data_IF_260084968128
#
_entry.id   IF_260084968128
#
_cell.length_a   1.000
_cell.length_b   1.000
_cell.length_c   1.000
_cell.angle_alpha   90.00
_cell.angle_beta   90.00
_cell.angle_gamma   90.00
#
_symmetry.space_group_name_H-M   'P 1'
#
loop_
_entity.id
_entity.type
_entity.pdbx_description
1 polymer ?
#
# COMPACT_ATOMS: atom_id res chain seq x y z
N UNK A 1 17.81 16.43 5.27
CA UNK A 1 17.65 15.71 4.36
C UNK A 1 17.24 17.16 2.99
N UNK A 2 17.86 17.55 2.06
CA UNK A 2 17.13 18.39 0.78
C UNK A 2 15.99 18.10 0.44
N UNK A 3 14.85 18.98 0.76
CA UNK A 3 13.86 18.39 0.51
C UNK A 3 13.51 19.15 -1.28
N UNK A 4 12.94 18.49 -1.76
CA UNK A 4 12.93 18.88 -3.04
C UNK A 4 11.53 20.05 -3.44
N UNK A 5 11.96 20.62 -4.11
CA UNK A 5 10.74 22.05 -4.56
C UNK A 5 9.50 21.33 -4.86
N UNK A 6 9.69 20.14 -5.98
CA UNK A 6 8.18 19.41 -6.11
C UNK A 6 7.77 18.92 -4.94
N UNK A 7 8.53 18.43 -3.94
CA UNK A 7 7.84 18.34 -2.93
C UNK A 7 7.14 19.42 -2.06
N UNK A 8 7.89 20.30 -1.88
CA UNK A 8 7.18 21.57 -1.04
C UNK A 8 6.30 22.74 -1.40
N UNK A 9 6.30 22.08 -3.19
CA UNK A 9 4.84 22.85 -4.20
C UNK A 9 3.28 21.73 -3.55
N UNK A 10 3.70 20.49 -3.58
CA UNK A 10 3.07 19.71 -3.22
C UNK A 10 2.11 19.24 -1.75
N UNK A 11 3.18 19.85 -1.00
CA UNK A 11 2.71 20.10 0.20
C UNK A 11 1.93 21.76 0.38
N UNK A 12 2.14 22.52 -0.35
CA UNK A 12 1.30 23.97 -0.27
C UNK A 12 0.19 23.66 -0.75
N UNK A 13 -0.08 22.74 -1.71
CA UNK A 13 -1.41 22.24 -2.65
C UNK A 13 -2.13 21.13 -1.85
N UNK A 14 -1.25 20.25 -1.09
CA UNK A 14 -2.30 19.45 -0.31
C UNK A 14 -2.98 20.34 1.14
N UNK A 15 -2.49 21.37 1.62
CA UNK A 15 -2.84 22.12 2.77
C UNK A 15 -3.83 22.77 2.29
N UNK A 16 -3.59 23.36 0.98
CA UNK A 16 -4.99 23.90 0.22
C UNK A 16 -6.48 22.97 0.03
N UNK A 17 -5.66 21.59 -0.14
CA UNK A 17 -6.62 20.75 -0.89
C UNK A 17 -7.44 20.23 0.93
N UNK A 18 -6.70 20.27 1.82
CA UNK A 18 -7.43 19.66 2.93
C UNK A 18 -7.93 21.07 3.90
N UNK A 19 -7.60 21.99 3.25
CA UNK A 19 -8.28 23.38 3.94
C UNK A 19 -8.05 23.20 5.26
N UNK A 20 -6.73 22.84 5.55
CA UNK A 20 -6.18 22.93 7.07
C UNK A 20 -4.57 23.32 6.54
N UNK A 21 -3.20 23.83 7.63
CA UNK A 21 -2.41 23.17 7.97
C UNK A 21 -1.83 21.42 8.11
N UNK A 22 -0.85 21.42 8.07
CA UNK A 22 0.17 19.95 8.43
C UNK A 22 0.19 20.01 9.90
N UNK A 23 0.08 19.21 10.46
CA UNK A 23 0.86 19.56 11.97
C UNK A 23 2.37 18.66 12.12
N UNK A 24 2.73 17.98 11.16
CA UNK A 24 4.09 18.05 10.78
C UNK A 24 4.46 17.52 9.19
N UNK A 25 4.15 19.01 8.84
CA UNK A 25 4.88 19.34 7.68
C UNK A 25 6.13 18.51 6.88
N UNK A 26 7.20 18.98 8.03
CA UNK A 26 8.41 18.96 8.18
C UNK A 26 8.66 17.52 7.79
N UNK A 27 8.75 16.71 8.73
CA UNK A 27 8.56 14.86 8.69
C UNK A 27 7.63 14.27 7.37
N UNK A 28 6.14 14.79 7.28
CA UNK A 28 5.86 14.29 6.37
C UNK A 28 6.54 14.76 4.12
N UNK A 29 7.33 16.07 4.46
CA UNK A 29 7.77 16.04 3.55
C UNK A 29 9.42 15.31 3.35
N UNK A 30 9.87 14.95 4.56
CA UNK A 30 10.96 14.05 4.53
C UNK A 30 10.82 12.27 4.09
N UNK A 31 9.70 11.98 4.60
CA UNK A 31 9.00 10.66 4.28
C UNK A 31 8.51 10.57 2.78
N UNK A 32 7.74 11.49 1.71
CA UNK A 32 7.73 11.80 0.71
C UNK A 32 9.06 11.69 0.11
N UNK A 33 10.07 12.51 0.40
CA UNK A 33 11.17 12.57 -0.74
C UNK A 33 12.03 11.47 -0.29
N UNK A 34 11.53 10.76 0.90
CA UNK A 34 12.61 9.47 0.80
C UNK A 34 12.06 8.20 0.41
N UNK A 35 10.91 7.98 0.23
CA UNK A 35 10.22 7.05 -0.46
C UNK A 35 10.43 6.87 -1.48
N UNK A 36 9.99 8.40 -2.40
CA UNK A 36 10.20 8.66 -3.61
C UNK A 36 12.18 7.96 -4.51
N UNK A 37 12.74 8.60 -3.47
CA UNK A 37 14.45 7.89 -3.12
C UNK A 37 14.69 6.57 -3.41
N UNK A 38 14.07 6.21 -2.24
CA UNK A 38 14.23 4.59 -2.36
C UNK A 38 13.29 3.66 -2.85
N UNK A 39 12.65 4.20 -3.81
CA UNK A 39 11.67 3.35 -4.87
C UNK A 39 10.54 2.18 -3.50
N UNK A 40 10.13 3.23 -2.48
CA UNK A 40 9.44 2.78 -1.37
C UNK A 40 8.05 3.19 -1.41
N UNK A 41 7.58 3.63 -2.65
CA UNK A 41 6.37 4.58 -2.83
C UNK A 41 5.15 3.72 -2.27
N UNK A 42 5.05 2.26 -2.75
CA UNK A 42 3.91 1.30 -2.49
C UNK A 42 3.69 1.44 -0.83
N UNK A 43 5.13 1.71 -0.35
CA UNK A 43 4.58 1.13 1.15
C UNK A 43 4.13 2.28 1.80
N UNK A 44 4.69 3.77 1.36
CA UNK A 44 4.57 4.49 1.97
C UNK A 44 2.50 4.63 1.53
N UNK A 45 1.99 4.60 0.26
CA UNK A 45 0.38 4.17 -0.02
C UNK A 45 -0.19 3.61 0.74
N UNK A 46 0.57 2.11 1.63
CA UNK A 46 -0.30 1.62 2.26
C UNK A 46 -0.38 2.21 3.42
N UNK A 47 0.64 2.58 4.22
CA UNK A 47 0.71 3.48 5.19
C UNK A 47 -0.35 4.80 5.46
N UNK A 48 -1.14 5.44 4.20
CA UNK A 48 -1.21 6.54 4.15
C UNK A 48 -2.69 5.84 3.79
N UNK A 49 -3.05 4.94 3.30
CA UNK A 49 -4.39 3.66 3.34
C UNK A 49 -4.93 3.50 4.97
N UNK A 50 -3.72 2.75 5.73
CA UNK A 50 -3.62 2.66 7.19
C UNK A 50 -4.03 4.24 8.04
N UNK A 51 -3.52 4.61 7.86
CA UNK A 51 -3.53 6.34 8.65
C UNK A 51 -5.22 6.36 8.09
N UNK A 52 -5.80 6.74 7.01
CA UNK A 52 -6.87 7.25 6.54
C UNK A 52 -7.80 6.63 7.48
N UNK A 53 -7.81 4.96 7.43
CA UNK A 53 -8.56 3.99 8.15
C UNK A 53 -8.60 3.81 9.98
N UNK A 54 -7.32 4.40 10.30
CA UNK A 54 -7.41 4.86 11.41
C UNK A 54 -8.09 6.11 11.80
N UNK A 55 -7.76 7.04 11.39
CA UNK A 55 -8.78 8.74 11.60
C UNK A 55 -10.26 8.06 11.47
N UNK A 56 -10.64 7.27 10.40
CA UNK A 56 -11.99 7.04 10.82
C UNK A 56 -12.64 6.08 11.26
N UNK A 57 -11.91 5.19 11.58
CA UNK A 57 -12.36 4.15 12.69
C UNK A 57 -12.32 5.25 14.17
N UNK A 58 -11.06 6.38 14.99
CA UNK A 58 -11.28 6.52 15.82
C UNK A 58 -12.39 8.17 15.72
N UNK A 59 -12.56 8.14 14.60
CA UNK A 59 -13.92 9.31 14.08
C UNK A 59 -15.17 8.64 14.75
N UNK A 60 -15.62 7.16 14.34
CA UNK A 60 -16.61 6.63 14.61
C UNK A 60 -16.35 6.37 16.45
N UNK A 61 -15.65 5.59 16.80
CA UNK A 61 -15.44 5.40 18.12
C UNK A 61 -15.48 6.22 19.26
N UNK A 62 -15.53 8.03 18.66
CA UNK A 62 -15.65 9.34 19.60
C UNK A 62 -16.92 9.49 19.45
N UNK A 63 -17.61 8.76 18.66
CA UNK A 63 -19.04 9.38 18.10
C UNK A 63 -20.34 8.41 18.58
N UNK A 64 -19.72 7.00 18.56
CA UNK A 64 -20.52 6.31 19.43
C UNK A 64 -20.13 5.82 20.95
N UNK A 65 -19.16 6.78 21.53
CA UNK A 65 -18.40 6.28 22.38
C UNK A 65 -18.14 4.73 23.37
N UNK A 66 -17.75 4.85 24.27
CA UNK A 66 -17.43 3.55 25.13
C UNK A 66 -18.47 2.63 25.84
N UNK A 67 -19.39 3.34 26.07
CA UNK A 67 -20.72 2.30 26.32
C UNK A 67 -21.63 2.23 25.20
N UNK A 68 -21.29 2.09 23.91
CA UNK A 68 -21.81 1.29 22.98
C UNK A 68 -21.62 -0.30 22.69
N UNK A 69 -22.64 -0.47 22.10
CA UNK A 69 -22.76 -2.23 21.55
C UNK A 69 -21.55 -2.20 20.54
N UNK A 70 -20.58 -3.14 20.85
CA UNK A 70 -19.69 -2.94 19.90
C UNK A 70 -17.87 -2.04 19.63
N UNK A 71 -18.36 -1.08 20.92
CA UNK A 71 -17.10 -0.21 21.02
C UNK A 71 -16.16 -1.37 21.26
N UNK A 72 -15.86 -1.93 21.70
CA UNK A 72 -14.41 -3.17 22.27
C UNK A 72 -14.15 -4.00 21.18
N UNK A 73 -15.03 -4.16 20.35
CA UNK A 73 -14.44 -5.36 19.09
C UNK A 73 -13.76 -3.63 18.00
N UNK A 74 -14.40 -2.38 17.95
CA UNK A 74 -14.19 -1.41 16.94
C UNK A 74 -12.17 -0.77 17.80
N UNK A 75 -12.61 -0.71 19.04
CA UNK A 75 -11.16 -0.75 19.49
C UNK A 75 -10.31 -1.76 19.53
N UNK A 76 -10.58 -2.82 19.60
CA UNK A 76 -9.43 -4.06 19.40
C UNK A 76 -8.88 -3.61 17.80
N UNK A 77 -10.14 -3.45 16.75
CA UNK A 77 -9.79 -3.39 15.41
C UNK A 77 -8.54 -1.96 15.06
N UNK A 78 -9.18 -0.80 15.87
CA UNK A 78 -8.05 0.31 15.73
C UNK A 78 -7.09 -0.15 16.19
N UNK A 79 -6.75 -0.87 17.77
CA UNK A 79 -5.27 -1.54 17.92
C UNK A 79 -4.66 -1.79 16.99
N UNK A 80 -4.68 -2.94 16.54
CA UNK A 80 -4.15 -3.94 15.35
C UNK A 80 -4.10 -3.10 14.01
N UNK A 81 -4.71 -2.00 13.90
CA UNK A 81 -4.67 -0.98 12.80
C UNK A 81 -3.46 -0.47 12.93
N UNK A 82 -3.37 0.49 14.19
CA UNK A 82 -2.74 1.27 15.02
C UNK A 82 -0.59 0.68 15.15
N UNK A 83 -0.63 -0.63 15.34
CA UNK A 83 0.45 -1.31 15.50
C UNK A 83 0.87 -1.95 14.20
N UNK A 84 -0.06 -2.01 13.10
CA UNK A 84 0.19 -2.09 11.61
C UNK A 84 0.92 -0.50 11.26
N UNK A 85 0.34 0.53 11.57
CA UNK A 85 0.58 1.36 11.18
C UNK A 85 2.02 1.82 11.49
N UNK A 86 2.63 1.26 12.38
CA UNK A 86 3.68 1.63 13.14
C UNK A 86 4.70 0.78 12.99
N UNK A 87 4.79 -0.57 12.31
CA UNK A 87 4.87 -1.64 11.47
C UNK A 87 5.88 -0.54 10.28
N UNK A 88 4.51 -0.22 9.50
CA UNK A 88 4.92 0.39 8.04
C UNK A 88 5.77 1.55 7.87
N UNK A 89 5.30 2.43 9.12
CA UNK A 89 6.43 3.38 9.08
C UNK A 89 7.48 3.24 9.77
N UNK A 90 7.80 2.17 10.64
CA UNK A 90 9.42 1.42 11.19
C UNK A 90 9.86 1.11 9.82
N UNK A 91 9.29 0.23 9.23
CA UNK A 91 9.68 0.16 7.80
C UNK A 91 10.21 0.58 6.76
N UNK A 92 9.40 1.75 6.62
CA UNK A 92 9.44 3.48 5.76
C UNK A 92 10.51 4.40 6.32
N UNK A 93 11.22 4.04 7.72
CA UNK A 93 12.67 4.55 8.08
C UNK A 93 13.82 3.94 8.40
N UNK A 94 13.62 2.62 8.36
CA UNK A 94 14.73 1.80 8.59
C UNK A 94 16.18 1.79 7.79
N UNK A 95 15.93 2.33 6.56
CA UNK A 95 17.33 2.72 5.91
C UNK A 95 17.72 4.43 6.13
N UNK A 96 16.57 5.04 6.35
CA UNK A 96 16.86 6.55 5.83
C UNK A 96 18.44 6.89 7.26
N UNK A 97 18.96 8.30 6.42
CA UNK A 97 19.61 9.10 7.36
C UNK A 97 19.66 8.90 8.89
N UNK A 98 20.68 8.28 9.32
CA UNK A 98 20.63 8.30 10.75
C UNK A 98 20.00 9.12 11.72
N UNK A 99 20.08 10.59 11.31
CA UNK A 99 20.18 11.73 11.92
C UNK A 99 18.53 12.03 11.62
N UNK A 100 17.80 12.17 11.27
CA UNK A 100 16.01 11.99 10.54
C UNK A 100 15.58 10.17 11.36
N UNK A 101 16.11 9.24 10.67
CA UNK A 101 15.52 7.79 11.77
C UNK A 101 15.27 8.53 13.06
N UNK A 102 16.76 8.42 14.25
CA UNK A 102 16.31 8.79 15.25
C UNK A 102 15.86 9.84 15.50
N UNK A 103 15.09 10.76 15.36
CA UNK A 103 14.69 12.21 15.49
C UNK A 103 13.23 11.27 15.17
N UNK A 104 12.78 10.91 13.89
CA UNK A 104 11.18 10.09 13.43
C UNK A 104 11.05 9.26 14.75
N UNK A 105 11.61 8.20 14.73
CA UNK A 105 11.75 7.16 15.71
C UNK A 105 11.55 7.34 17.56
N UNK A 106 11.86 8.58 17.65
CA UNK A 106 11.87 8.73 19.22
C UNK A 106 10.72 9.63 19.28
N UNK A 107 10.18 10.43 18.19
CA UNK A 107 8.50 11.10 18.36
C UNK A 107 7.77 10.09 18.24
N UNK A 108 7.53 9.29 17.20
CA UNK A 108 6.50 8.69 16.85
C UNK A 108 6.41 7.57 17.55
N UNK A 109 7.75 6.46 17.66
CA UNK A 109 7.85 5.22 17.28
C UNK A 109 8.00 4.68 18.99
N UNK A 110 8.26 5.12 20.00
CA UNK A 110 8.21 5.42 21.05
C UNK A 110 7.45 4.58 22.39
N UNK A 111 5.98 4.38 21.55
CA UNK A 111 4.89 4.09 22.60
C UNK A 111 4.49 4.29 23.74
N UNK A 112 5.35 5.75 23.86
CA UNK A 112 4.20 6.45 25.09
C UNK A 112 3.70 7.08 25.21
N UNK A 113 2.67 8.34 25.92
CA UNK A 113 1.56 8.73 25.82
C UNK A 113 1.62 9.79 24.47
N UNK A 114 2.81 10.72 24.72
CA UNK A 114 2.91 11.62 23.79
C UNK A 114 2.97 11.31 22.27
N UNK A 115 4.07 10.40 21.95
CA UNK A 115 4.01 9.70 21.09
C UNK A 115 2.76 8.91 20.10
N UNK A 116 1.99 8.08 21.32
CA UNK A 116 0.91 7.82 20.58
C UNK A 116 -0.26 9.43 20.16
N UNK A 117 0.10 10.11 20.87
CA UNK A 117 -0.52 11.17 20.27
C UNK A 117 -0.06 11.67 19.18
N UNK A 118 1.00 11.75 19.14
CA UNK A 118 1.85 12.19 17.64
C UNK A 118 1.32 11.53 16.58
N UNK A 119 1.86 10.31 16.70
CA UNK A 119 1.31 9.65 16.22
C UNK A 119 -0.22 9.33 15.58
N UNK A 120 -1.38 9.96 15.89
CA UNK A 120 -2.45 10.30 15.84
C UNK A 120 -2.70 11.12 14.70
N UNK A 121 -1.80 12.30 14.98
CA UNK A 121 -2.06 13.67 14.86
C UNK A 121 -1.17 13.24 13.38
N UNK A 122 0.24 12.68 12.89
CA UNK A 122 0.64 12.18 12.21
C UNK A 122 -0.29 11.37 11.01
N UNK A 123 -1.13 10.48 11.38
CA UNK A 123 -2.25 9.82 10.73
C UNK A 123 -2.80 10.68 10.36
N UNK A 124 -3.50 11.65 11.02
CA UNK A 124 -4.35 12.82 10.46
C UNK A 124 -4.11 13.15 9.36
N UNK A 125 -2.60 13.52 9.28
CA UNK A 125 -1.57 14.57 8.25
C UNK A 125 -1.38 13.70 6.56
N UNK A 126 -1.60 12.11 6.91
CA UNK A 126 -1.45 10.90 6.02
C UNK A 126 -2.58 10.58 5.27
N UNK A 127 -3.54 11.02 6.44
CA UNK A 127 -5.17 10.42 5.73
C UNK A 127 -5.28 11.76 5.05
N UNK A 128 -4.73 13.34 4.99
CA UNK A 128 -4.96 14.14 3.85
C UNK A 128 -4.20 13.76 2.74
N UNK A 129 -3.16 13.06 2.69
CA UNK A 129 -2.39 12.62 0.99
C UNK A 129 -3.33 11.51 0.72
N UNK A 130 -3.79 10.98 1.35
CA UNK A 130 -4.71 9.39 1.09
C UNK A 130 -6.29 10.42 0.76
N UNK A 131 -7.08 11.43 0.66
CA UNK A 131 -7.97 11.68 0.28
C UNK A 131 -7.44 12.49 -0.94
N UNK A 132 -6.34 13.13 -0.99
CA UNK A 132 -5.53 13.10 -2.41
C UNK A 132 -5.83 12.23 -3.40
N UNK A 133 -4.80 11.41 -3.13
CA UNK A 133 -4.90 9.57 -4.09
C UNK A 133 -6.80 9.44 -4.41
N UNK A 134 -7.68 9.68 -3.66
CA UNK A 134 -8.74 9.60 -3.91
C UNK A 134 -9.24 10.39 -5.11
N UNK A 135 -8.79 11.40 -5.24
CA UNK A 135 -9.11 12.67 -6.59
C UNK A 135 -8.63 12.17 -7.50
N UNK A 136 -7.80 11.48 -7.52
CA UNK A 136 -7.51 10.69 -8.53
C UNK A 136 -5.80 11.92 -8.94
N UNK A 137 -5.31 12.97 -8.01
CA UNK A 137 -3.92 13.58 -8.25
C UNK A 137 -3.12 13.14 -8.00
N UNK A 138 -1.84 13.42 -8.37
CA UNK A 138 -0.52 12.30 -9.13
C UNK A 138 -0.02 13.02 -8.15
N UNK A 139 0.98 11.85 -7.39
CA UNK A 139 2.05 12.11 -6.16
C UNK A 139 3.09 12.36 -6.96
N UNK A 140 3.97 13.69 -5.70
CA UNK A 140 5.28 14.17 -6.62
C UNK A 140 6.48 13.08 -6.87
N UNK A 141 6.41 12.21 -6.95
CA UNK A 141 7.28 11.06 -6.60
C UNK A 141 7.30 10.39 -8.20
N UNK A 142 5.83 9.81 -8.82
CA UNK A 142 4.97 9.67 -9.43
C UNK A 142 5.69 9.96 -11.10
N UNK A 143 6.08 11.64 -11.59
CA UNK A 143 7.12 11.90 -12.27
C UNK A 143 8.04 11.47 -12.58
N UNK A 144 9.09 11.05 -11.17
CA UNK A 144 10.40 10.68 -11.58
C UNK A 144 10.15 8.96 -12.24
N UNK A 145 9.47 8.21 -11.84
CA UNK A 145 9.05 7.01 -11.88
C UNK A 145 8.29 6.83 -13.96
N UNK A 146 7.97 7.88 -13.94
CA UNK A 146 7.98 7.69 -15.75
C UNK A 146 9.17 7.79 -16.80
N UNK A 147 9.96 8.85 -16.21
CA UNK A 147 10.80 9.15 -16.68
C UNK A 147 12.06 7.76 -16.88
N UNK A 148 12.29 7.54 -15.89
CA UNK A 148 12.99 6.57 -15.27
C UNK A 148 12.82 4.79 -16.06
N UNK A 149 11.32 5.10 -16.11
CA UNK A 149 11.17 3.87 -17.06
C UNK A 149 11.12 3.47 -18.53
N UNK A 150 11.70 5.27 -19.23
CA UNK A 150 11.67 5.36 -20.44
C UNK A 150 12.95 5.34 -21.05
N UNK A 151 13.96 4.72 -19.92
CA UNK A 151 15.09 4.03 -20.97
C UNK A 151 15.16 2.81 -21.79
N UNK A 152 15.01 2.76 -23.56
CA UNK A 152 14.99 1.92 -24.60
C UNK A 152 15.26 0.35 -23.91
N UNK A 153 14.81 -0.12 -22.92
CA UNK A 153 15.13 -1.70 -22.70
C UNK A 153 14.63 -2.71 -23.09
N UNK A 154 14.48 -3.50 -24.27
CA UNK A 154 13.39 -4.50 -24.40
C UNK A 154 11.85 -4.59 -24.48
N UNK A 155 11.40 -3.77 -25.42
CA UNK A 155 10.10 -3.59 -26.07
C UNK A 155 9.92 -5.55 -26.17
N UNK A 156 11.05 -5.80 -26.98
CA UNK A 156 10.51 -7.50 -27.33
C UNK A 156 10.25 -8.80 -26.43
N UNK A 157 9.97 -8.37 -25.34
CA UNK A 157 9.58 -9.49 -23.97
C UNK A 157 8.02 -9.41 -23.82
N UNK A 158 7.39 -7.64 -23.89
CA UNK A 158 6.00 -7.74 -23.16
C UNK A 158 5.32 -8.33 -24.31
N UNK A 159 5.31 -8.90 -25.54
CA UNK A 159 4.46 -9.04 -26.05
C UNK A 159 3.87 -10.27 -26.47
N UNK A 160 5.34 -11.50 -26.04
CA UNK A 160 5.43 -12.98 -25.60
C UNK A 160 4.55 -13.10 -24.48
N UNK A 161 4.48 -11.96 -23.19
CA UNK A 161 3.76 -12.68 -21.97
C UNK A 161 2.30 -12.03 -21.89
N UNK A 162 1.88 -10.73 -22.77
CA UNK A 162 0.66 -10.21 -23.33
C UNK A 162 -0.19 -11.31 -23.58
N UNK A 163 0.37 -12.01 -24.72
CA UNK A 163 0.16 -13.45 -25.96
C UNK A 163 -0.53 -14.57 -24.65
N UNK A 164 0.38 -14.86 -24.02
CA UNK A 164 0.46 -16.29 -23.39
C UNK A 164 -0.57 -15.89 -22.36
N UNK A 165 -0.63 -14.55 -21.48
CA UNK A 165 -1.84 -14.18 -20.39
C UNK A 165 -3.74 -14.38 -21.21
N UNK A 166 -3.30 -13.90 -22.11
CA UNK A 166 -4.85 -13.97 -23.17
C UNK A 166 -5.28 -15.14 -23.37
N UNK A 167 -4.20 -16.45 -23.57
CA UNK A 167 -5.07 -17.54 -24.16
C UNK A 167 -5.18 -18.20 -23.14
N UNK A 168 -4.47 -18.22 -21.78
CA UNK A 168 -4.83 -18.92 -20.64
C UNK A 168 -6.63 -18.70 -19.99
N UNK A 169 -6.77 -17.49 -20.01
CA UNK A 169 -8.05 -16.39 -19.75
C UNK A 169 -8.55 -16.73 -20.73
N UNK A 170 -9.12 -17.15 -22.01
CA UNK A 170 -9.94 -17.55 -22.71
C UNK A 170 -10.24 -19.25 -22.50
N UNK A 171 -9.22 -20.14 -22.24
CA UNK A 171 -9.52 -21.19 -21.82
C UNK A 171 -9.86 -21.64 -20.36
N UNK A 172 -10.03 -20.80 -19.59
CA UNK A 172 -10.26 -20.54 -18.29
C UNK A 172 -12.16 -20.31 -18.22
N UNK A 173 -12.40 -19.40 -19.21
CA UNK A 173 -13.80 -18.80 -19.94
C UNK A 173 -14.48 -19.72 -20.38
N UNK A 174 -13.86 -20.73 -21.47
CA UNK A 174 -14.18 -21.95 -22.42
C UNK A 174 -14.69 -22.98 -21.15
N UNK A 175 -13.90 -23.73 -20.40
CA UNK A 175 -14.24 -24.28 -19.30
C UNK A 175 -15.21 -24.06 -18.47
N UNK A 176 -15.25 -23.26 -17.65
CA UNK A 176 -16.72 -22.29 -17.21
C UNK A 176 -17.60 -22.66 -18.08
N UNK A 177 -17.91 -22.24 -19.23
CA UNK A 177 -19.14 -22.16 -20.20
C UNK A 177 -19.18 -23.36 -20.43
N UNK A 178 -18.50 -24.70 -20.10
CA UNK A 178 -18.77 -26.14 -20.60
C UNK A 178 -19.93 -26.72 -19.71
N UNK A 179 -19.49 -25.73 -18.45
CA UNK A 179 -20.08 -27.13 -16.75
C UNK A 179 -21.47 -26.15 -16.69
N UNK A 180 -22.44 -26.44 -17.80
CA UNK A 180 -24.24 -26.58 -17.60
C UNK A 180 -24.32 -27.48 -16.43
N UNK A 181 -25.31 -26.97 -15.59
CA UNK A 181 -26.00 -28.02 -14.45
C UNK A 181 -25.61 -28.63 -13.79
N UNK A 182 -26.29 -29.10 -12.61
CA UNK A 182 -26.22 -28.67 -10.84
C UNK A 182 -24.96 -28.99 -10.34
N UNK A 183 -25.07 -28.60 -9.37
CA UNK A 183 -24.22 -28.59 -7.78
C UNK A 183 -24.31 -30.58 -7.40
N UNK A 184 -24.08 -30.67 -8.05
CA UNK A 184 -23.34 -32.57 -7.69
C UNK A 184 -21.89 -32.33 -6.99
N UNK A 185 -21.56 -33.56 -6.57
CA UNK A 185 -20.76 -33.65 -5.42
C UNK A 185 -19.47 -33.75 -6.60
N UNK A 186 -19.65 -34.27 -7.28
CA UNK A 186 -18.85 -34.59 -8.75
C UNK A 186 -18.07 -33.50 -9.00
N UNK A 187 -19.09 -32.25 -9.26
CA UNK A 187 -18.88 -30.65 -9.60
C UNK A 187 -17.60 -30.33 -9.50
N UNK A 188 -18.11 -30.22 -7.99
CA UNK A 188 -17.02 -30.03 -6.98
C UNK A 188 -15.39 -30.85 -7.30
N UNK A 189 -15.41 -32.11 -6.76
CA UNK A 189 -14.78 -32.34 -6.67
C UNK A 189 -13.72 -32.59 -8.03
N UNK A 190 -14.46 -32.17 -9.61
CA UNK A 190 -13.57 -32.38 -10.83
C UNK A 190 -13.07 -30.53 -10.86
N UNK A 191 -13.67 -29.76 -9.92
CA UNK A 191 -13.00 -27.84 -10.01
C UNK A 191 -11.80 -28.40 -9.14
N UNK A 192 -12.51 -29.04 -8.04
CA UNK A 192 -10.56 -29.07 -7.12
C UNK A 192 -9.18 -29.53 -7.61
N UNK A 193 -9.78 -30.78 -8.81
CA UNK A 193 -8.90 -31.72 -9.36
C UNK A 193 -7.89 -30.73 -10.38
N UNK A 194 -9.32 -29.52 -11.33
CA UNK A 194 -8.64 -28.38 -11.85
C UNK A 194 -7.74 -27.33 -11.49
N UNK A 195 -8.20 -27.20 -10.17
CA UNK A 195 -7.49 -25.67 -9.69
C UNK A 195 -6.37 -26.09 -8.92
N UNK A 196 -5.93 -28.10 -8.75
CA UNK A 196 -4.92 -28.30 -8.41
C UNK A 196 -3.81 -28.57 -9.39
N UNK A 197 -4.32 -28.49 -10.94
CA UNK A 197 -3.12 -28.74 -12.19
C UNK A 197 -3.12 -27.51 -12.17
N UNK A 198 -4.09 -26.37 -12.39
CA UNK A 198 -3.54 -25.14 -12.19
C UNK A 198 -2.76 -24.46 -11.41
N UNK A 199 -2.68 -24.93 -10.28
CA UNK A 199 -1.67 -24.39 -9.01
C UNK A 199 -0.19 -25.37 -9.86
N UNK A 200 -0.01 -26.53 -10.22
CA UNK A 200 1.07 -27.15 -10.51
C UNK A 200 1.64 -26.26 -11.57
N UNK A 201 0.87 -26.58 -12.63
CA UNK A 201 1.04 -25.63 -13.97
C UNK A 201 2.18 -24.27 -13.33
N UNK A 202 1.55 -23.48 -12.82
CA UNK A 202 1.73 -22.16 -12.55
C UNK A 202 3.11 -22.56 -11.17
N UNK A 203 3.06 -23.58 -10.58
CA UNK A 203 4.43 -23.86 -9.61
C UNK A 203 5.41 -24.18 -10.48
N UNK A 204 5.23 -25.08 -11.60
CA UNK A 204 6.30 -25.47 -12.74
C UNK A 204 7.28 -24.54 -13.39
N UNK A 205 5.98 -23.48 -13.58
CA UNK A 205 6.36 -22.19 -14.22
C UNK A 205 7.44 -21.44 -13.70
N UNK A 206 7.25 -21.16 -12.47
CA UNK A 206 7.96 -20.11 -11.92
C UNK A 206 9.18 -20.97 -11.43
N UNK A 207 9.30 -22.46 -10.92
CA UNK A 207 10.49 -23.10 -10.91
C UNK A 207 11.51 -22.70 -11.94
N UNK A 208 11.04 -22.97 -13.03
CA UNK A 208 11.47 -23.28 -14.30
C UNK A 208 12.10 -21.79 -14.56
N UNK A 209 11.88 -21.01 -13.99
CA UNK A 209 12.31 -19.58 -14.44
C UNK A 209 13.36 -19.15 -13.51
N UNK A 210 13.18 -19.57 -12.33
CA UNK A 210 14.37 -19.14 -11.38
C UNK A 210 15.51 -20.20 -11.50
N UNK A 211 15.22 -21.42 -12.36
CA UNK A 211 16.78 -22.02 -12.59
C UNK A 211 17.17 -21.83 -13.65
N UNK A 212 16.63 -20.75 -14.51
CA UNK A 212 17.74 -20.00 -15.76
C UNK A 212 18.51 -19.03 -15.63
N UNK A 213 18.43 -18.41 -14.06
CA UNK A 213 19.09 -17.82 -13.39
C UNK A 213 20.37 -17.65 -12.86
N UNK A 214 20.74 -19.11 -12.70
CA UNK A 214 21.55 -19.34 -11.86
C UNK A 214 22.89 -20.20 -13.29
N UNK A 215 23.00 -19.99 -14.44
CA UNK A 215 23.65 -20.54 -15.24
C UNK A 215 24.15 -19.31 -16.11
#
# INVERSE_FOLDING_TARGET
MNISRTTEEFLDTLERHAGRKLEFRADIAELIQWTGESMKSQLLDEAVFQAKFLVKTQEVMRRIGSGAVGFDKLSAEFAASLEKTLELLRTLVKDAPSEWHGGFEKRFLTMNQESVSDVLKLCSDLSAIKNWQLDDKPMPYAKGLVERQSTPSDSAGDLRFARSAAVLSLLILAAYASIEQPLTIAGWALAIVLAVLIASVIYFVSHSIHHHEHR
#
